data_IF_529149027380
#
_entry.id   IF_529149027380
#
_cell.length_a   1.000
_cell.length_b   1.000
_cell.length_c   1.000
_cell.angle_alpha   90.00
_cell.angle_beta   90.00
_cell.angle_gamma   90.00
#
_symmetry.space_group_name_H-M   'P 1'
#
loop_
_entity.id
_entity.type
_entity.pdbx_description
1 polymer ?
#
# COMPACT_ATOMS: atom_id res chain seq x y z
N UNK A 1 29.36 -24.03 16.88
CA UNK A 1 29.35 -24.04 15.71
C UNK A 1 29.07 -21.99 15.10
N UNK A 2 30.06 -21.50 14.36
CA UNK A 2 29.59 -20.36 13.99
C UNK A 2 28.33 -20.32 13.03
N UNK A 3 28.46 -21.34 12.86
CA UNK A 3 26.61 -21.26 11.46
C UNK A 3 25.62 -21.25 12.76
N UNK A 4 25.23 -21.38 13.92
CA UNK A 4 24.09 -21.56 14.52
C UNK A 4 23.69 -20.10 14.86
N UNK A 5 24.64 -19.27 15.09
CA UNK A 5 24.17 -17.87 15.69
C UNK A 5 24.12 -17.26 14.50
N UNK A 6 24.84 -17.33 13.23
CA UNK A 6 24.15 -16.75 12.00
C UNK A 6 22.55 -17.10 11.40
N UNK A 7 22.64 -18.31 11.49
CA UNK A 7 21.37 -18.68 11.24
C UNK A 7 19.82 -18.51 12.85
N UNK A 8 20.45 -17.68 13.42
CA UNK A 8 19.52 -17.24 14.89
C UNK A 8 19.46 -16.08 14.41
N UNK A 9 20.35 -15.19 14.00
CA UNK A 9 20.67 -13.73 13.55
C UNK A 9 19.50 -13.58 12.48
N UNK A 10 19.97 -14.50 11.50
CA UNK A 10 18.87 -14.47 9.82
C UNK A 10 17.63 -14.61 10.36
N UNK A 11 17.06 -15.60 11.29
CA UNK A 11 15.51 -15.93 11.53
C UNK A 11 14.75 -14.82 12.34
N UNK A 12 15.61 -14.04 13.16
CA UNK A 12 15.23 -12.65 13.92
C UNK A 12 14.79 -11.51 12.99
N UNK A 13 15.83 -11.80 11.70
CA UNK A 13 16.07 -10.55 10.82
C UNK A 13 14.64 -10.32 10.34
N UNK A 14 14.48 -11.60 9.29
CA UNK A 14 13.48 -12.18 8.82
C UNK A 14 12.04 -12.24 9.20
N UNK A 15 12.56 -12.38 10.51
CA UNK A 15 10.42 -12.52 11.50
C UNK A 15 10.80 -10.92 11.61
N UNK A 16 11.46 -10.06 11.85
CA UNK A 16 11.47 -8.54 11.66
C UNK A 16 10.74 -8.10 10.26
N UNK A 17 11.19 -8.25 9.23
CA UNK A 17 10.73 -7.94 8.02
C UNK A 17 9.84 -8.34 7.66
N UNK A 18 9.32 -9.52 8.09
CA UNK A 18 8.08 -10.13 8.20
C UNK A 18 6.91 -9.39 8.91
N UNK A 19 6.99 -9.10 10.38
CA UNK A 19 6.16 -8.01 10.68
C UNK A 19 6.11 -6.70 10.06
N UNK A 20 7.13 -6.03 10.22
CA UNK A 20 7.24 -4.55 9.12
C UNK A 20 6.41 -4.94 7.83
N UNK A 21 6.91 -5.76 6.80
CA UNK A 21 6.18 -6.03 5.93
C UNK A 21 4.24 -6.18 5.83
N UNK A 22 4.35 -7.00 6.62
CA UNK A 22 2.59 -7.15 7.01
C UNK A 22 1.76 -5.58 7.46
N UNK A 23 2.34 -5.05 8.68
CA UNK A 23 1.93 -3.55 8.49
C UNK A 23 2.01 -2.93 8.01
N UNK A 24 2.80 -2.55 6.57
CA UNK A 24 2.91 -1.98 5.64
C UNK A 24 1.95 -2.57 4.15
N UNK A 25 2.04 -3.58 4.50
CA UNK A 25 0.71 -4.69 3.06
C UNK A 25 -1.00 -3.56 3.49
N UNK A 26 -1.17 -4.18 5.20
CA UNK A 26 -2.51 -3.80 5.74
C UNK A 26 -2.15 -2.27 5.92
N UNK A 27 -1.66 -1.25 6.00
CA UNK A 27 -2.06 -0.02 5.62
C UNK A 27 -2.43 0.23 4.63
N UNK A 28 -1.17 -0.12 3.31
CA UNK A 28 -1.82 -0.37 2.12
C UNK A 28 -3.25 -0.21 1.68
N UNK A 29 -3.30 -1.57 2.10
CA UNK A 29 -5.16 -2.17 1.89
C UNK A 29 -5.94 -1.03 2.70
N UNK A 30 -5.72 -0.84 3.98
CA UNK A 30 -6.88 0.28 4.70
C UNK A 30 -6.90 1.49 3.93
N UNK A 31 -5.98 1.72 3.52
CA UNK A 31 -5.78 3.02 2.49
C UNK A 31 -6.84 3.15 1.53
N UNK A 32 -6.76 2.10 0.61
CA UNK A 32 -7.09 1.67 -0.67
C UNK A 32 -8.86 1.53 -0.30
N UNK A 33 -8.93 1.06 0.81
CA UNK A 33 -10.07 0.97 1.57
C UNK A 33 -11.07 1.76 1.45
N UNK A 34 -10.20 2.77 2.40
CA UNK A 34 -10.95 4.02 2.54
C UNK A 34 -11.32 5.08 1.69
N UNK A 35 -10.13 4.99 0.41
CA UNK A 35 -10.60 5.71 -0.80
C UNK A 35 -11.80 4.88 -1.87
N UNK A 36 -12.26 3.69 -1.88
CA UNK A 36 -13.44 2.73 -2.43
C UNK A 36 -14.54 3.68 -1.58
N UNK A 37 -14.37 3.20 -0.48
CA UNK A 37 -15.85 3.72 0.94
C UNK A 37 -15.92 5.39 0.37
N UNK A 38 -14.93 6.04 0.14
CA UNK A 38 -15.39 7.70 -0.27
C UNK A 38 -15.78 7.72 -1.02
N UNK A 39 -15.31 6.92 -2.87
CA UNK A 39 -16.19 6.74 -3.95
C UNK A 39 -17.58 6.01 -3.81
N UNK A 40 -18.17 5.05 -2.87
CA UNK A 40 -19.21 4.69 -2.84
C UNK A 40 -20.01 6.03 -2.46
N UNK A 41 -19.83 6.56 -1.22
CA UNK A 41 -20.27 7.73 -0.83
C UNK A 41 -20.16 8.34 -1.36
N UNK A 42 -19.49 8.79 -2.62
CA UNK A 42 -19.91 9.92 -3.41
C UNK A 42 -19.17 11.12 -3.13
N UNK A 43 -18.29 11.43 -1.91
CA UNK A 43 -17.58 12.22 -1.52
C UNK A 43 -16.63 12.88 -2.23
N UNK A 44 -17.13 14.17 -3.00
CA UNK A 44 -16.11 14.61 -3.76
C UNK A 44 -14.43 15.12 -3.39
N UNK A 45 -15.08 15.83 -1.73
CA UNK A 45 -13.38 16.43 -1.13
C UNK A 45 -13.08 15.57 -0.80
N UNK A 46 -13.93 13.87 -0.10
CA UNK A 46 -12.92 13.76 0.71
C UNK A 46 -11.80 12.83 -0.37
N UNK A 47 -12.48 12.53 -1.66
CA UNK A 47 -11.94 11.73 -2.59
C UNK A 47 -10.65 12.16 -3.14
N UNK A 48 -10.60 13.65 -3.20
CA UNK A 48 -9.52 14.40 -4.00
C UNK A 48 -8.14 14.58 -2.48
N UNK A 49 -8.68 14.10 -1.34
CA UNK A 49 -8.06 14.77 0.15
C UNK A 49 -7.21 13.29 -0.40
N UNK A 50 -8.22 11.91 -0.21
CA UNK A 50 -7.30 10.46 -0.16
C UNK A 50 -6.75 10.16 -1.48
N UNK A 51 -7.00 10.22 -2.86
CA UNK A 51 -6.59 9.91 -3.82
C UNK A 51 -4.95 10.14 -3.74
N UNK A 52 -4.46 11.65 -3.55
CA UNK A 52 -2.80 11.82 -3.77
C UNK A 52 -2.18 10.93 -2.23
N UNK A 53 -2.84 11.20 -0.83
CA UNK A 53 -2.65 10.29 -0.05
C UNK A 53 -2.83 9.09 -0.25
N UNK A 54 -3.39 8.28 -0.70
CA UNK A 54 -3.38 6.82 -1.54
C UNK A 54 -2.08 6.24 -2.11
N UNK A 55 -1.54 7.32 -3.09
CA UNK A 55 -0.93 7.19 -4.21
C UNK A 55 0.33 7.03 -3.32
N UNK A 56 0.98 8.04 -2.49
CA UNK A 56 2.11 8.09 -1.92
C UNK A 56 1.97 6.98 -0.99
N UNK A 57 1.12 6.56 -0.02
CA UNK A 57 1.54 5.29 0.50
C UNK A 57 1.93 4.09 -0.62
N UNK A 58 0.95 3.82 -1.49
CA UNK A 58 1.50 2.88 -2.34
C UNK A 58 2.97 3.38 -2.99
N UNK A 59 3.58 4.22 -2.72
CA UNK A 59 4.65 4.50 -3.74
C UNK A 59 6.00 4.03 -2.38
N UNK A 60 5.45 4.35 -1.57
CA UNK A 60 6.30 4.34 0.19
C UNK A 60 6.55 3.12 -0.04
N UNK A 61 5.42 1.68 -0.03
CA UNK A 61 5.35 0.45 -0.27
C UNK A 61 6.76 0.25 -1.13
N UNK A 62 6.62 0.47 -2.75
CA UNK A 62 6.95 0.28 -3.58
C UNK A 62 8.73 0.26 -3.24
N UNK A 63 9.41 1.42 -2.34
CA UNK A 63 10.41 1.84 -1.49
C UNK A 63 11.13 0.88 -1.06
N UNK A 64 9.65 0.58 -0.19
CA UNK A 64 10.10 -0.51 0.95
C UNK A 64 10.20 -1.91 0.67
N UNK A 65 10.27 -1.85 -1.05
CA UNK A 65 9.94 -3.31 -1.47
C UNK A 65 8.79 -4.53 -0.91
N UNK A 66 7.98 -3.72 -0.70
CA UNK A 66 6.79 -4.56 0.15
C UNK A 66 5.47 -4.86 -1.50
N UNK A 67 5.70 -3.91 -2.27
CA UNK A 67 4.91 -3.51 -3.29
C UNK A 67 6.11 -3.45 -4.77
N UNK A 68 5.40 -4.81 -6.22
CA UNK A 68 6.48 -4.72 -6.77
C UNK A 68 6.10 -3.52 -7.92
N UNK A 69 6.86 -2.83 -8.30
CA UNK A 69 6.20 -1.59 -9.50
C UNK A 69 5.29 -1.87 -10.40
N UNK A 70 5.34 -2.74 -10.65
CA UNK A 70 3.90 -3.41 -11.42
C UNK A 70 2.77 -3.22 -11.17
N UNK A 71 3.00 -3.77 -10.23
CA UNK A 71 1.53 -3.95 -9.24
C UNK A 71 0.91 -2.90 -8.69
N UNK A 72 2.46 -2.13 -8.24
CA UNK A 72 1.81 -0.54 -7.58
C UNK A 72 1.20 0.07 -8.51
N UNK A 73 1.44 -0.15 -10.23
CA UNK A 73 1.54 1.06 -11.64
C UNK A 73 0.38 0.90 -11.72
N UNK A 74 -0.51 -0.60 -11.78
CA UNK A 74 -1.44 -0.72 -12.09
C UNK A 74 -2.74 -0.41 -10.71
N UNK A 75 -2.50 -0.16 -9.57
CA UNK A 75 -3.52 -0.56 -8.57
C UNK A 75 -3.45 1.65 -8.70
N UNK A 76 -2.57 2.02 -9.07
CA UNK A 76 -2.66 3.75 -9.05
C UNK A 76 -3.58 4.04 -9.95
N UNK A 77 -3.50 3.65 -11.29
CA UNK A 77 -3.74 3.21 -12.65
C UNK A 77 -5.69 3.01 -12.83
N UNK A 78 -5.70 2.26 -11.80
CA UNK A 78 -7.03 1.67 -11.76
C UNK A 78 -7.77 2.66 -10.48
N UNK A 79 -7.27 3.26 -9.55
CA UNK A 79 -8.21 3.89 -8.63
C UNK A 79 -8.25 5.05 -9.57
N UNK A 80 -6.78 5.91 -10.25
CA UNK A 80 -6.71 7.20 -10.99
C UNK A 80 -8.28 7.04 -11.63
N UNK A 81 -8.15 5.92 -12.62
CA UNK A 81 -9.28 5.86 -13.49
C UNK A 81 -10.59 5.96 -12.88
N UNK A 82 -10.95 5.08 -11.59
CA UNK A 82 -11.95 5.04 -10.92
C UNK A 82 -12.66 6.82 -10.31
N UNK A 83 -11.55 7.62 -9.74
CA UNK A 83 -11.72 8.70 -9.43
C UNK A 83 -12.23 9.73 -10.78
N UNK A 84 -11.49 9.31 -11.58
CA UNK A 84 -12.04 10.49 -12.63
C UNK A 84 -13.50 10.16 -13.09
N UNK A 85 -13.81 8.72 -13.17
CA UNK A 85 -15.00 8.60 -14.14
C UNK A 85 -16.04 9.02 -12.85
N UNK A 86 -15.80 8.61 -11.46
CA UNK A 86 -16.44 9.22 -10.82
C UNK A 86 -16.81 11.28 -10.73
N UNK A 87 -15.52 11.64 -10.63
CA UNK A 87 -15.84 13.14 -11.16
C UNK A 87 -16.26 13.15 -12.56
N UNK A 88 -16.63 13.00 -13.32
CA UNK A 88 -17.10 12.73 -14.83
C UNK A 88 -18.93 12.90 -14.37
N UNK A 89 -19.25 11.84 -13.74
CA UNK A 89 -21.05 12.25 -13.04
C UNK A 89 -21.20 13.28 -12.32
#
# INVERSE_FOLDING_TARGET
MPNHKSAEKRARQSEGRRVINRSNRTRVRSQIKKLHSALAAGSKSEINELLPATISIIDKAVQKGVLHKNAAARQKSRLTARVNQAAAK
#
